data_IF_030079849008
#
_entry.id   IF_030079849008
#
_cell.length_a   1.000
_cell.length_b   1.000
_cell.length_c   1.000
_cell.angle_alpha   90.00
_cell.angle_beta   90.00
_cell.angle_gamma   90.00
#
_symmetry.space_group_name_H-M   'P 1'
#
loop_
_entity.id
_entity.type
_entity.pdbx_description
1 polymer ?
#
# COMPACT_ATOMS: atom_id res chain seq x y z
N UNK A 1 -18.61 0.09 4.39
CA UNK A 1 -18.19 0.84 3.43
C UNK A 1 -17.92 0.17 2.26
N UNK A 2 -18.42 0.70 1.09
CA UNK A 2 -17.39 0.01 -0.14
C UNK A 2 -16.39 0.99 -0.74
N UNK A 3 -15.34 0.25 -0.82
CA UNK A 3 -13.92 1.08 -1.10
C UNK A 3 -13.67 2.23 -2.25
N UNK A 4 -14.85 1.54 -3.75
CA UNK A 4 -14.93 2.35 -4.46
C UNK A 4 -15.72 3.85 -4.18
N UNK A 5 -16.76 3.80 -3.22
CA UNK A 5 -17.55 4.65 -2.75
C UNK A 5 -16.49 5.48 -2.31
N UNK A 6 -15.50 5.42 -1.08
CA UNK A 6 -14.90 5.67 0.01
C UNK A 6 -14.03 6.58 -0.97
N UNK A 7 -13.11 5.86 -2.05
CA UNK A 7 -12.17 6.72 -3.08
C UNK A 7 -12.83 7.99 -3.29
N UNK A 8 -14.23 7.84 -4.15
CA UNK A 8 -14.50 9.31 -4.79
C UNK A 8 -14.94 10.30 -3.94
N UNK A 9 -15.26 10.18 -2.19
CA UNK A 9 -15.33 10.83 -1.46
C UNK A 9 -13.93 11.71 -0.74
N UNK A 10 -13.43 10.84 -0.82
CA UNK A 10 -11.99 11.24 -0.37
C UNK A 10 -10.84 12.11 -1.03
N UNK A 11 -10.90 11.53 -2.24
CA UNK A 11 -10.35 11.81 -3.52
C UNK A 11 -10.64 12.72 -4.74
N UNK A 12 -10.91 13.85 -4.48
CA UNK A 12 -11.46 14.63 -5.65
C UNK A 12 -11.08 14.53 -7.12
N UNK A 13 -9.90 14.39 -7.21
CA UNK A 13 -8.93 13.83 -8.11
C UNK A 13 -9.73 12.67 -8.88
N UNK A 14 -9.80 11.75 -8.05
CA UNK A 14 -10.59 10.59 -8.34
C UNK A 14 -11.30 10.97 -10.15
N UNK A 15 -12.26 11.82 -10.17
CA UNK A 15 -12.88 12.20 -10.66
C UNK A 15 -12.41 12.82 -12.23
N UNK A 16 -10.99 13.28 -11.83
CA UNK A 16 -10.15 14.52 -13.08
C UNK A 16 -9.51 13.10 -13.87
N UNK A 17 -8.95 11.80 -13.00
CA UNK A 17 -8.33 10.51 -13.68
C UNK A 17 -9.35 9.73 -13.68
N UNK A 18 -10.81 9.89 -14.88
CA UNK A 18 -11.66 9.28 -15.53
C UNK A 18 -12.07 7.51 -14.55
N UNK A 19 -12.04 7.82 -13.07
CA UNK A 19 -11.87 6.39 -12.13
C UNK A 19 -11.10 5.59 -12.31
N UNK A 20 -9.65 6.02 -12.73
CA UNK A 20 -8.65 4.99 -13.26
C UNK A 20 -7.75 4.40 -12.09
N UNK A 21 -8.11 3.39 -11.44
CA UNK A 21 -7.44 3.27 -10.01
C UNK A 21 -5.92 1.90 -10.82
N UNK A 22 -4.64 2.60 -10.64
CA UNK A 22 -4.05 1.53 -10.41
C UNK A 22 -3.76 0.85 -8.84
N UNK A 23 -3.90 -0.53 -8.94
CA UNK A 23 -3.77 -1.25 -7.72
C UNK A 23 -2.45 -1.90 -8.23
N UNK A 24 -1.56 -1.88 -6.28
CA UNK A 24 -0.51 -2.63 -6.23
C UNK A 24 -0.69 -3.40 -5.41
N UNK A 25 -1.11 -4.95 -5.47
CA UNK A 25 -0.73 -5.75 -4.51
C UNK A 25 0.03 -7.21 -4.44
N UNK A 26 0.07 -7.73 -3.23
CA UNK A 26 1.17 -8.82 -3.82
C UNK A 26 0.71 -10.30 -4.11
N UNK A 27 1.19 -10.87 -4.55
CA UNK A 27 0.41 -11.86 -5.73
C UNK A 27 0.25 -13.63 -4.83
N UNK A 28 -0.27 -12.79 -3.36
CA UNK A 28 -0.73 -14.09 -2.36
C UNK A 28 -2.47 -14.78 -3.23
N UNK A 29 -2.35 -15.76 -3.45
CA UNK A 29 -3.39 -16.77 -3.59
C UNK A 29 -4.93 -16.10 -3.52
N UNK A 30 -5.14 -15.43 -2.41
CA UNK A 30 -6.49 -14.90 -1.88
C UNK A 30 -6.61 -13.35 -2.57
N UNK A 31 -4.91 -12.78 -3.26
CA UNK A 31 -5.54 -11.47 -3.84
C UNK A 31 -5.71 -12.05 -4.98
N UNK A 32 -5.17 -13.07 -5.99
CA UNK A 32 -4.89 -13.33 -7.43
C UNK A 32 -6.59 -14.24 -7.93
N UNK A 33 -6.83 -14.49 -7.18
CA UNK A 33 -7.41 -16.00 -7.96
C UNK A 33 -9.28 -15.57 -7.56
N UNK A 34 -9.19 -15.19 -6.03
CA UNK A 34 -10.78 -14.78 -5.95
C UNK A 34 -11.22 -13.18 -5.91
N UNK A 35 -10.59 -12.24 -5.92
CA UNK A 35 -10.67 -10.86 -6.58
C UNK A 35 -10.44 -10.29 -7.96
N UNK A 36 -9.96 -11.47 -9.00
CA UNK A 36 -9.64 -10.80 -10.42
C UNK A 36 -10.96 -10.69 -10.96
N UNK A 37 -12.20 -11.36 -10.71
CA UNK A 37 -13.58 -10.94 -11.40
C UNK A 37 -14.13 -9.56 -11.05
N UNK A 38 -14.00 -9.02 -9.07
CA UNK A 38 -14.37 -8.13 -8.69
C UNK A 38 -13.63 -6.56 -8.98
N UNK A 39 -12.18 -7.06 -9.31
CA UNK A 39 -11.22 -5.88 -9.47
C UNK A 39 -11.47 -5.28 -11.47
N UNK A 40 -11.99 -6.70 -12.19
CA UNK A 40 -12.26 -6.18 -13.09
C UNK A 40 -13.57 -5.57 -13.79
N UNK A 41 -14.65 -5.94 -12.57
CA UNK A 41 -15.29 -5.08 -12.70
C UNK A 41 -15.63 -3.90 -12.30
N UNK A 42 -14.64 -3.67 -11.43
CA UNK A 42 -14.38 -2.31 -11.02
C UNK A 42 -13.56 -1.13 -11.88
N UNK A 43 -12.56 -1.93 -12.98
CA UNK A 43 -11.91 -1.31 -13.65
C UNK A 43 -10.28 -1.20 -13.75
N UNK A 44 -10.19 -1.98 -12.46
CA UNK A 44 -8.80 -1.30 -11.66
C UNK A 44 -7.62 -1.62 -12.71
N UNK A 45 -6.98 -1.29 -13.14
CA UNK A 45 -5.61 -1.74 -13.56
C UNK A 45 -4.79 -2.52 -12.30
N UNK A 46 -4.62 -3.84 -12.18
CA UNK A 46 -3.52 -4.13 -11.70
C UNK A 46 -1.86 -4.37 -12.02
N UNK A 47 -1.00 -3.37 -11.20
CA UNK A 47 0.20 -3.73 -11.36
C UNK A 47 0.83 -5.20 -11.31
N UNK A 48 1.74 -5.59 -11.95
CA UNK A 48 2.57 -6.77 -12.07
C UNK A 48 3.69 -6.47 -10.94
N UNK A 49 3.37 -7.18 -9.93
CA UNK A 49 4.51 -7.53 -8.60
C UNK A 49 5.07 -8.55 -8.80
N UNK A 50 6.35 -8.32 -8.40
CA UNK A 50 7.62 -9.80 -8.77
C UNK A 50 7.00 -10.68 -7.00
N UNK A 51 6.92 -12.04 -7.18
CA UNK A 51 7.07 -12.98 -5.78
C UNK A 51 7.91 -13.01 -4.92
N UNK A 52 7.45 -12.59 -3.99
CA UNK A 52 8.41 -12.44 -2.68
C UNK A 52 9.51 -11.23 -2.64
N UNK A 53 9.15 -10.00 -3.80
CA UNK A 53 9.66 -8.60 -3.12
C UNK A 53 9.37 -7.59 -2.21
N UNK A 54 9.46 -7.81 -1.12
CA UNK A 54 8.68 -6.58 -0.45
C UNK A 54 9.80 -5.40 -0.54
N UNK A 55 10.53 -5.42 -0.79
CA UNK A 55 11.34 -3.82 -0.91
C UNK A 55 10.90 -3.32 -2.18
N UNK A 56 9.97 -3.44 -3.15
CA UNK A 56 9.47 -2.57 -4.41
C UNK A 56 7.44 -2.73 -3.77
N UNK A 57 7.35 -3.18 -2.74
CA UNK A 57 6.19 -3.10 -2.04
C UNK A 57 5.91 -1.36 -0.73
N UNK A 58 5.51 -0.39 -0.90
CA UNK A 58 5.36 0.74 -0.69
C UNK A 58 4.73 0.55 0.70
N UNK A 59 3.89 -0.29 1.15
CA UNK A 59 3.20 -0.92 2.35
C UNK A 59 3.99 -1.47 3.32
N UNK A 60 4.92 -2.22 2.80
CA UNK A 60 6.53 -2.83 3.42
C UNK A 60 7.24 -1.95 3.46
N UNK A 61 7.93 -1.04 2.80
CA UNK A 61 9.59 -0.58 3.06
C UNK A 61 8.97 0.47 3.86
N UNK A 62 8.00 1.23 3.48
CA UNK A 62 7.93 2.35 4.36
C UNK A 62 6.58 2.52 4.78
N UNK A 63 5.53 2.21 4.64
CA UNK A 63 4.15 2.41 5.65
C UNK A 63 4.57 0.90 7.07
N UNK A 64 4.45 -0.42 7.34
CA UNK A 64 4.63 -0.88 8.21
C UNK A 64 6.45 -0.74 8.45
N UNK A 65 6.60 -0.36 8.03
CA UNK A 65 8.90 0.03 8.29
C UNK A 65 8.43 1.16 9.72
N UNK A 66 7.58 1.64 8.99
CA UNK A 66 7.39 3.11 10.00
C UNK A 66 6.75 3.11 11.13
N UNK A 67 5.62 1.81 11.40
CA UNK A 67 4.79 1.48 12.26
C UNK A 67 5.42 0.67 13.05
N UNK A 68 6.35 -0.04 12.53
CA UNK A 68 6.72 -0.88 13.59
C UNK A 68 7.94 -0.53 14.10
N UNK A 69 8.05 0.50 13.79
CA UNK A 69 8.79 1.62 15.22
C UNK A 69 7.94 1.74 16.36
N UNK A 70 6.30 2.18 16.09
CA UNK A 70 5.74 2.74 16.52
C UNK A 70 4.99 1.59 17.74
N UNK A 71 5.17 0.69 17.32
CA UNK A 71 4.64 -0.61 17.87
C UNK A 71 5.56 -1.34 18.94
N UNK A 72 7.00 -1.29 18.82
CA UNK A 72 7.94 -1.74 19.30
C UNK A 72 7.65 -1.84 20.76
N UNK A 73 7.14 -0.45 21.22
CA UNK A 73 6.62 -1.02 22.93
C UNK A 73 5.31 -0.78 23.30
N UNK A 74 4.61 -1.48 22.60
CA UNK A 74 2.76 -1.05 22.97
C UNK A 74 2.57 -2.22 23.06
N UNK A 75 1.85 -2.36 24.19
CA UNK A 75 0.91 -3.78 24.31
C UNK A 75 -0.43 -3.62 24.91
N UNK A 76 -0.92 -4.31 24.25
CA UNK A 76 -2.67 -3.95 23.78
C UNK A 76 -3.24 -5.45 24.50
N UNK A 77 -4.01 -5.14 25.27
CA UNK A 77 -4.81 -6.04 25.73
C UNK A 77 -6.36 -6.08 25.26
N UNK A 78 -6.80 -5.42 24.25
CA UNK A 78 -8.33 -5.46 23.36
C UNK A 78 -7.66 -4.92 21.59
N UNK A 79 -9.03 -5.78 20.86
CA UNK A 79 -8.85 -5.38 19.86
C UNK A 79 -9.02 -3.81 19.70
N UNK A 80 -9.70 -3.01 20.38
CA UNK A 80 -10.28 -1.90 20.47
C UNK A 80 -8.81 -1.04 20.76
N UNK A 81 -8.37 -1.32 22.14
CA UNK A 81 -6.81 -0.52 21.94
C UNK A 81 -5.81 -0.71 20.22
N UNK A 82 -5.81 -1.53 19.99
CA UNK A 82 -5.22 -1.97 18.15
C UNK A 82 -5.83 -1.10 17.53
N UNK A 83 -6.80 -1.01 17.29
CA UNK A 83 -7.75 -0.02 16.36
C UNK A 83 -7.78 1.46 16.89
N UNK A 84 -7.93 1.85 17.79
CA UNK A 84 -7.59 2.85 18.27
C UNK A 84 -6.27 3.47 17.90
N UNK A 85 -5.02 2.76 18.27
CA UNK A 85 -3.63 2.88 17.94
C UNK A 85 -3.54 3.24 16.43
N UNK A 86 -3.86 1.92 16.10
CA UNK A 86 -3.64 2.19 14.17
C UNK A 86 -4.58 3.71 13.71
N UNK A 87 -5.49 4.04 13.99
CA UNK A 87 -6.37 5.11 13.70
C UNK A 87 -5.71 6.67 13.85
N UNK A 88 -5.19 6.58 15.12
CA UNK A 88 -4.66 7.30 15.65
C UNK A 88 -3.39 8.04 15.10
N UNK A 89 -2.53 6.51 15.01
CA UNK A 89 -1.16 6.48 13.85
C UNK A 89 -1.26 7.06 12.74
N UNK A 90 -2.76 6.71 11.99
CA UNK A 90 -3.00 7.08 10.47
C UNK A 90 -3.23 8.67 10.31
N UNK A 91 -3.51 9.30 11.64
CA UNK A 91 -3.94 10.23 11.89
C UNK A 91 -3.09 11.38 11.82
N UNK A 92 -1.55 10.53 12.82
CA UNK A 92 -0.73 11.54 13.36
C UNK A 92 0.13 11.88 11.61
N UNK A 93 -0.23 10.93 11.01
CA UNK A 93 1.20 11.07 9.48
C UNK A 93 0.12 11.83 7.98
N UNK A 94 1.04 13.41 8.18
CA UNK A 94 0.84 13.90 7.18
C UNK A 94 0.77 13.63 5.53
N UNK A 95 0.09 14.55 4.99
CA UNK A 95 0.01 13.71 3.42
C UNK A 95 1.15 13.57 2.52
N UNK A 96 2.74 14.36 2.93
CA UNK A 96 4.08 14.14 2.61
C UNK A 96 4.42 12.52 2.79
N UNK A 97 4.08 12.10 3.82
CA UNK A 97 4.36 10.92 4.37
C UNK A 97 3.83 10.00 3.39
N UNK A 98 2.86 9.59 3.09
CA UNK A 98 1.94 9.16 1.81
C UNK A 98 2.40 9.05 0.51
N UNK A 99 3.26 10.38 0.10
CA UNK A 99 3.15 10.53 -1.20
C UNK A 99 4.80 10.25 -1.48
N UNK A 100 5.76 10.16 -0.21
CA UNK A 100 7.18 10.16 -0.28
C UNK A 100 7.07 8.58 -0.29
N UNK A 101 6.59 7.52 0.32
CA UNK A 101 6.29 5.88 0.29
C UNK A 101 6.52 5.93 -1.38
N UNK A 102 5.11 6.54 -1.92
CA UNK A 102 4.82 6.43 -3.19
C UNK A 102 5.77 6.87 -4.30
N UNK A 103 6.26 7.62 -4.08
CA UNK A 103 7.27 8.70 -5.11
C UNK A 103 8.92 8.05 -5.07
N UNK A 104 8.92 7.07 -3.88
CA UNK A 104 10.60 6.54 -4.11
C UNK A 104 10.22 5.03 -4.70
N UNK A 105 9.21 4.26 -5.21
CA UNK A 105 8.81 3.41 -5.95
C UNK A 105 9.86 3.13 -7.42
N UNK A 106 9.24 4.24 -8.40
CA UNK A 106 11.08 4.47 -9.35
C UNK A 106 12.21 4.26 -9.04
N UNK A 107 12.89 4.90 -8.31
CA UNK A 107 14.07 4.32 -7.56
C UNK A 107 14.03 3.36 -6.84
N UNK A 108 13.34 2.62 -6.53
CA UNK A 108 13.87 1.49 -6.25
C UNK A 108 13.56 0.19 -7.37
N UNK A 109 12.67 0.44 -8.33
CA UNK A 109 12.42 -0.57 -9.14
C UNK A 109 13.55 -0.36 -10.12
N UNK A 110 14.30 1.36 -10.38
CA UNK A 110 15.89 1.15 -10.80
C UNK A 110 17.19 0.59 -10.16
N UNK A 111 17.07 0.31 -8.56
CA UNK A 111 17.83 -0.28 -8.14
C UNK A 111 17.92 -1.84 -8.02
N UNK A 112 16.14 -2.56 -8.06
CA UNK A 112 15.99 -3.73 -8.78
C UNK A 112 16.53 -4.01 -10.18
N UNK A 113 16.63 -3.48 -10.90
CA UNK A 113 16.95 -3.69 -11.94
C UNK A 113 18.52 -3.91 -11.89
N UNK A 114 18.95 -2.71 -11.35
CA UNK A 114 20.47 -2.74 -11.50
C UNK A 114 21.27 -4.12 -10.63
N UNK A 115 20.45 -4.76 -9.92
CA UNK A 115 20.79 -5.69 -9.22
C UNK A 115 20.56 -6.72 -9.87
N UNK A 116 20.33 -6.81 -11.12
CA UNK A 116 20.13 -8.05 -11.84
C UNK A 116 18.19 -9.40 -11.27
N UNK A 117 17.86 -8.42 -10.35
CA UNK A 117 16.42 -8.56 -9.95
C UNK A 117 17.04 -9.42 -8.04
N UNK A 118 18.00 -9.13 -7.50
CA UNK A 118 18.43 -9.73 -6.27
C UNK A 118 17.93 -8.31 -4.97
N UNK A 119 17.96 -8.68 -3.81
CA UNK A 119 18.03 -7.81 -2.84
C UNK A 119 18.85 -6.82 -3.14
N UNK A 120 18.33 -5.71 -2.93
CA UNK A 120 19.37 -4.27 -2.56
C UNK A 120 19.40 -3.57 -1.19
N UNK A 121 20.55 -2.93 -0.42
CA UNK A 121 20.40 -2.06 0.50
C UNK A 121 19.24 -1.07 -0.09
N UNK A 122 18.64 -0.64 1.30
CA UNK A 122 17.31 0.29 1.49
C UNK A 122 18.34 1.77 1.91
#
# INVERSE_FOLDING_TARGET
MRLSQALKDKRPQYNERHDKVILQHDNARAHVKVVKTYLETLKWEVLSHSPYFPDVAPSDYHLFRSMAHGLADQHFRSYEEVKNWIDSWNASKDGQFFQRGIRTLPERWEKLVASDGQYFET
#
